data_IF_128854861567
#
_entry.id   IF_128854861567
#
_cell.length_a   1.000
_cell.length_b   1.000
_cell.length_c   1.000
_cell.angle_alpha   90.00
_cell.angle_beta   90.00
_cell.angle_gamma   90.00
#
_symmetry.space_group_name_H-M   'P 1'
#
loop_
_entity.id
_entity.type
_entity.pdbx_description
1 polymer ?
#
# COMPACT_ATOMS: atom_id res chain seq x y z
N UNK A 1 -49.99 -21.49 -37.21
CA UNK A 1 -50.93 -20.35 -37.81
C UNK A 1 -50.42 -19.05 -37.09
N UNK A 2 -49.99 -18.42 -37.98
CA UNK A 2 -49.87 -16.61 -38.06
C UNK A 2 -49.07 -16.11 -36.59
N UNK A 3 -48.60 -14.88 -36.67
CA UNK A 3 -48.11 -13.83 -36.16
C UNK A 3 -46.15 -14.25 -35.72
N UNK A 4 -45.53 -13.55 -36.01
CA UNK A 4 -45.22 -11.81 -36.44
C UNK A 4 -44.10 -11.39 -37.25
N UNK A 5 -43.94 -10.89 -38.37
CA UNK A 5 -42.75 -10.58 -39.29
C UNK A 5 -42.42 -9.22 -38.82
N UNK A 6 -41.68 -9.03 -38.32
CA UNK A 6 -41.15 -7.48 -37.71
C UNK A 6 -40.95 -7.00 -38.60
N UNK A 7 -41.32 -5.80 -39.48
CA UNK A 7 -40.76 -4.62 -40.40
C UNK A 7 -39.97 -4.23 -39.87
N UNK A 8 -38.37 -4.29 -40.49
CA UNK A 8 -37.14 -3.53 -40.23
C UNK A 8 -37.60 -1.75 -41.26
N UNK A 9 -37.77 -0.94 -40.03
CA UNK A 9 -37.55 0.23 -41.63
C UNK A 9 -36.14 0.70 -41.74
N UNK A 10 -36.12 0.26 -42.93
CA UNK A 10 -34.21 0.70 -43.60
C UNK A 10 -34.32 2.25 -43.17
N UNK A 11 -34.08 3.06 -42.73
CA UNK A 11 -33.43 4.03 -42.53
C UNK A 11 -32.34 4.32 -43.86
N UNK A 12 -32.58 4.96 -45.02
CA UNK A 12 -31.93 5.12 -46.20
C UNK A 12 -31.25 6.27 -45.61
N UNK A 13 -29.96 6.18 -45.91
CA UNK A 13 -28.84 6.98 -45.41
C UNK A 13 -28.13 7.91 -46.89
N UNK A 14 -28.70 8.65 -47.24
CA UNK A 14 -27.89 9.56 -48.36
C UNK A 14 -26.97 10.08 -47.93
N UNK A 15 -25.57 9.51 -48.81
CA UNK A 15 -24.17 9.94 -48.36
C UNK A 15 -24.26 11.28 -49.68
N UNK A 16 -23.97 12.28 -49.12
CA UNK A 16 -24.11 13.24 -49.59
C UNK A 16 -22.02 13.55 -50.21
N UNK A 17 -21.90 13.09 -51.45
CA UNK A 17 -20.61 13.15 -52.08
C UNK A 17 -20.19 14.49 -51.78
N UNK A 18 -19.23 14.08 -50.87
CA UNK A 18 -18.33 15.92 -50.65
C UNK A 18 -17.63 15.74 -51.76
N UNK A 19 -16.73 16.54 -52.61
CA UNK A 19 -15.65 16.74 -53.35
C UNK A 19 -14.82 16.28 -53.41
N UNK A 20 -13.91 15.29 -53.44
CA UNK A 20 -12.69 14.66 -53.78
C UNK A 20 -11.66 16.35 -53.31
N UNK A 21 -10.93 16.44 -52.27
CA UNK A 21 -9.79 17.08 -51.97
C UNK A 21 -9.68 17.63 -50.80
N UNK A 22 -9.92 16.66 -49.73
CA UNK A 22 -9.30 16.85 -48.62
C UNK A 22 -7.97 15.98 -48.06
N UNK A 23 -6.82 16.40 -47.32
CA UNK A 23 -6.19 15.42 -46.89
C UNK A 23 -6.34 14.85 -46.11
N UNK A 24 -6.05 13.02 -46.09
CA UNK A 24 -6.48 12.40 -45.18
C UNK A 24 -5.88 12.72 -43.62
N UNK A 25 -6.80 13.12 -42.93
CA UNK A 25 -6.44 13.85 -41.38
C UNK A 25 -5.85 12.45 -40.96
N UNK A 26 -4.60 12.31 -41.48
CA UNK A 26 -3.43 11.27 -41.06
C UNK A 26 -3.53 11.17 -39.26
N UNK A 27 -4.34 10.12 -38.58
CA UNK A 27 -4.38 9.74 -37.45
C UNK A 27 -2.77 9.51 -36.72
N UNK A 28 -2.32 10.67 -35.50
CA UNK A 28 -0.82 10.51 -35.21
C UNK A 28 -0.74 9.38 -34.21
N UNK A 29 -0.19 8.10 -35.07
CA UNK A 29 -0.14 6.79 -34.12
C UNK A 29 1.13 7.73 -32.76
N UNK A 30 0.19 7.37 -31.42
CA UNK A 30 1.38 7.78 -30.22
C UNK A 30 2.38 7.66 -30.40
N UNK A 31 3.80 8.04 -30.16
CA UNK A 31 5.16 7.67 -30.24
C UNK A 31 5.48 7.10 -29.28
N UNK A 32 6.39 6.43 -28.84
CA UNK A 32 7.17 5.85 -27.58
C UNK A 32 8.45 6.58 -27.68
N UNK A 33 8.95 7.42 -26.73
CA UNK A 33 10.80 7.64 -26.69
C UNK A 33 11.10 6.15 -26.41
N UNK A 34 12.32 6.42 -27.19
CA UNK A 34 13.80 5.34 -26.89
C UNK A 34 15.03 5.75 -26.74
N UNK A 35 14.74 7.15 -26.80
CA UNK A 35 16.43 7.74 -26.74
C UNK A 35 16.68 7.62 -25.79
N UNK A 36 16.70 7.03 -24.51
CA UNK A 36 17.48 6.43 -23.63
C UNK A 36 17.70 4.95 -23.22
N UNK A 37 17.11 4.33 -24.36
CA UNK A 37 17.13 2.62 -24.60
C UNK A 37 18.01 1.93 -24.92
N UNK A 38 18.72 0.78 -25.07
CA UNK A 38 19.84 0.55 -25.57
C UNK A 38 18.71 -0.68 -27.07
N UNK A 39 17.87 0.56 -27.41
CA UNK A 39 16.73 0.14 -29.22
C UNK A 39 17.58 0.93 -30.21
N UNK A 40 17.80 -0.33 -31.19
CA UNK A 40 18.91 0.15 -32.32
C UNK A 40 18.00 -0.14 -33.73
N UNK A 41 18.17 0.03 -34.47
CA UNK A 41 17.98 0.24 -36.13
C UNK A 41 19.03 -0.50 -37.07
N UNK A 42 18.87 -1.67 -37.33
CA UNK A 42 20.39 -2.42 -37.92
C UNK A 42 20.21 -2.27 -39.64
N UNK A 43 20.69 -2.07 -40.79
CA UNK A 43 20.61 -1.63 -41.64
C UNK A 43 21.84 -1.67 -42.60
N UNK A 44 22.29 -3.14 -43.75
CA UNK A 44 23.56 -2.82 -44.03
C UNK A 44 24.54 -2.55 -43.02
N UNK A 45 24.50 -3.83 -41.81
CA UNK A 45 25.24 -3.66 -40.73
C UNK A 45 26.03 -2.31 -40.60
N UNK A 46 25.33 -1.85 -40.33
CA UNK A 46 25.14 -0.53 -39.37
C UNK A 46 24.02 0.20 -38.46
N UNK A 47 24.48 0.16 -37.07
CA UNK A 47 23.21 0.26 -36.21
C UNK A 47 23.19 1.83 -35.70
N UNK A 48 21.66 2.10 -35.96
CA UNK A 48 21.17 3.27 -35.83
C UNK A 48 20.37 3.51 -34.61
N UNK A 49 20.83 4.41 -33.83
CA UNK A 49 20.17 4.02 -32.42
C UNK A 49 18.57 4.71 -32.59
N UNK A 50 17.30 3.67 -32.32
CA UNK A 50 16.15 4.57 -32.41
C UNK A 50 15.77 5.50 -31.48
N UNK A 51 15.41 7.23 -31.89
CA UNK A 51 14.77 7.77 -30.86
C UNK A 51 13.46 7.87 -30.53
N UNK A 52 12.41 7.62 -31.19
CA UNK A 52 11.29 6.97 -31.09
C UNK A 52 10.83 6.25 -32.19
N UNK A 53 9.51 5.64 -31.67
CA UNK A 53 8.75 4.32 -32.44
C UNK A 53 7.58 4.32 -32.04
N UNK A 54 6.73 3.64 -33.31
CA UNK A 54 5.05 3.28 -33.03
C UNK A 54 5.15 1.81 -33.80
N UNK A 55 3.87 1.41 -34.03
CA UNK A 55 3.90 -0.09 -34.66
C UNK A 55 4.12 0.09 -36.06
N UNK A 56 4.05 1.24 -37.01
CA UNK A 56 4.39 1.52 -38.28
C UNK A 56 5.72 2.45 -38.48
N UNK A 57 6.48 3.19 -37.45
CA UNK A 57 7.04 4.04 -37.40
C UNK A 57 8.58 3.94 -36.81
N UNK A 58 9.71 4.77 -37.25
CA UNK A 58 10.88 4.48 -36.66
C UNK A 58 11.19 5.65 -36.71
N UNK A 59 12.10 6.41 -36.03
CA UNK A 59 12.66 7.37 -35.97
C UNK A 59 14.53 7.45 -35.41
N UNK A 60 15.66 7.29 -36.19
CA UNK A 60 16.68 7.48 -36.04
C UNK A 60 17.34 8.43 -36.33
N UNK A 61 18.36 8.58 -35.51
CA UNK A 61 19.84 9.27 -35.53
C UNK A 61 20.80 8.89 -36.54
N UNK A 62 21.63 9.31 -37.50
CA UNK A 62 22.27 9.37 -38.37
C UNK A 62 23.16 10.12 -38.71
N UNK A 63 24.53 9.86 -39.17
CA UNK A 63 25.75 10.67 -39.32
C UNK A 63 25.41 11.30 -40.87
N UNK A 64 25.40 10.06 -41.29
CA UNK A 64 24.92 10.63 -43.31
C UNK A 64 23.45 10.83 -43.31
N UNK A 65 23.48 11.48 -44.83
CA UNK A 65 21.89 11.40 -45.11
C UNK A 65 21.23 10.29 -45.66
N UNK A 66 20.26 9.31 -45.23
CA UNK A 66 19.72 8.67 -46.12
C UNK A 66 18.66 8.82 -46.88
N UNK A 67 18.85 8.55 -48.03
CA UNK A 67 17.73 8.84 -49.15
C UNK A 67 16.49 8.95 -48.97
N UNK A 68 15.41 9.67 -49.47
CA UNK A 68 13.98 9.77 -49.28
C UNK A 68 13.51 8.30 -50.49
N UNK A 69 14.28 7.75 -51.34
CA UNK A 69 14.30 6.81 -52.10
C UNK A 69 14.44 5.64 -51.25
N UNK A 70 14.79 5.76 -50.17
CA UNK A 70 15.53 4.16 -49.72
C UNK A 70 14.39 3.59 -48.69
N UNK A 71 14.78 2.11 -49.20
CA UNK A 71 13.49 0.93 -48.82
C UNK A 71 14.32 -0.06 -49.06
N UNK A 72 14.51 -0.85 -47.41
CA UNK A 72 14.77 -2.08 -47.65
C UNK A 72 14.05 -2.86 -46.77
N UNK A 73 14.22 -4.75 -46.95
CA UNK A 73 13.37 -5.30 -46.26
C UNK A 73 14.02 -6.56 -45.27
N UNK A 74 15.23 -6.02 -45.47
CA UNK A 74 16.64 -6.21 -44.21
C UNK A 74 16.97 -5.31 -43.18
N UNK A 75 15.74 -4.44 -42.40
CA UNK A 75 16.13 -3.83 -41.28
C UNK A 75 16.01 -4.44 -40.42
N UNK A 76 16.62 -4.84 -39.36
CA UNK A 76 16.69 -5.67 -38.02
C UNK A 76 16.43 -4.25 -37.19
N UNK A 77 15.33 -5.20 -35.94
CA UNK A 77 15.29 -3.95 -35.00
C UNK A 77 15.96 -4.85 -33.61
N UNK A 78 16.89 -4.11 -33.26
CA UNK A 78 17.98 -4.90 -31.68
C UNK A 78 17.30 -4.34 -30.50
N UNK A 79 17.17 -4.95 -29.76
CA UNK A 79 17.26 -4.49 -28.61
C UNK A 79 18.11 -5.17 -27.38
N UNK A 80 19.07 -4.59 -27.06
CA UNK A 80 20.70 -4.86 -26.29
C UNK A 80 20.80 -6.49 -26.83
N UNK A 81 20.88 -6.23 -27.86
CA UNK A 81 21.59 -7.21 -28.35
C UNK A 81 20.59 -8.70 -29.13
N UNK A 82 19.39 -8.44 -28.74
CA UNK A 82 17.89 -9.46 -29.11
C UNK A 82 17.40 -8.70 -30.46
N UNK A 83 17.45 -9.42 -31.75
CA UNK A 83 17.07 -9.37 -33.09
C UNK A 83 15.44 -9.87 -32.96
N UNK A 84 14.65 -8.34 -33.31
CA UNK A 84 13.37 -8.50 -33.46
C UNK A 84 12.97 -8.98 -34.74
N UNK A 85 13.67 -9.01 -35.50
CA UNK A 85 13.29 -9.96 -36.98
C UNK A 85 13.79 -8.85 -38.30
N UNK A 86 13.58 -9.06 -39.33
CA UNK A 86 13.56 -8.34 -40.34
C UNK A 86 12.23 -7.80 -40.69
N UNK A 87 12.93 -6.63 -40.77
CA UNK A 87 11.62 -5.44 -41.11
C UNK A 87 11.42 -4.58 -42.45
N UNK A 88 10.65 -4.60 -43.36
CA UNK A 88 10.13 -3.60 -44.67
C UNK A 88 10.15 -2.38 -44.08
N UNK A 89 11.32 -1.43 -44.54
CA UNK A 89 11.02 -0.41 -44.00
C UNK A 89 11.31 0.87 -45.51
N UNK A 90 10.79 1.88 -44.84
CA UNK A 90 10.98 3.16 -46.24
C UNK A 90 11.03 4.32 -45.38
N UNK A 91 12.27 5.36 -46.05
CA UNK A 91 12.33 6.34 -45.75
C UNK A 91 10.78 7.40 -45.61
N UNK A 92 10.81 8.00 -44.81
CA UNK A 92 9.51 8.99 -45.26
C UNK A 92 10.07 10.10 -44.87
N UNK A 93 10.87 10.42 -44.94
CA UNK A 93 11.26 11.56 -44.21
C UNK A 93 13.10 11.59 -43.59
N UNK A 94 14.01 12.46 -44.24
CA UNK A 94 15.44 12.85 -43.75
C UNK A 94 15.76 14.33 -43.93
N UNK A 95 15.94 15.06 -42.63
CA UNK A 95 16.46 16.29 -42.67
C UNK A 95 17.74 16.78 -41.43
N UNK A 96 18.29 17.40 -41.82
CA UNK A 96 19.45 17.50 -41.06
C UNK A 96 18.99 18.68 -39.53
N UNK A 97 19.60 17.93 -38.63
CA UNK A 97 20.02 18.26 -36.86
C UNK A 97 21.05 18.35 -36.22
N UNK A 98 21.18 19.73 -36.51
CA UNK A 98 22.88 19.87 -35.74
C UNK A 98 23.88 19.12 -36.97
N UNK A 99 24.70 18.47 -36.22
CA UNK A 99 25.59 17.72 -37.45
C UNK A 99 25.41 16.70 -37.77
N UNK A 100 24.16 15.90 -37.17
CA UNK A 100 23.47 14.82 -37.71
C UNK A 100 22.09 14.94 -38.53
N UNK A 101 21.72 13.53 -38.81
CA UNK A 101 20.45 13.55 -39.76
C UNK A 101 18.91 12.63 -38.85
N UNK A 102 18.09 13.31 -38.89
CA UNK A 102 17.22 13.07 -38.34
C UNK A 102 16.27 11.61 -39.66
N UNK A 103 16.32 10.90 -39.53
CA UNK A 103 15.87 9.92 -40.27
C UNK A 103 14.38 9.29 -39.45
N UNK A 104 13.48 9.30 -40.58
CA UNK A 104 12.26 8.70 -40.19
C UNK A 104 11.89 7.35 -40.86
N UNK A 105 11.28 6.31 -40.77
CA UNK A 105 11.08 5.43 -41.57
C UNK A 105 9.26 4.90 -41.40
N UNK A 106 9.07 5.01 -42.54
CA UNK A 106 7.69 3.80 -42.30
C UNK A 106 8.38 2.41 -42.75
N UNK A 107 7.41 1.79 -41.34
CA UNK A 107 7.50 -0.22 -41.53
C UNK A 107 6.12 -0.13 -42.67
N UNK A 108 6.73 -0.80 -43.28
CA UNK A 108 5.80 -1.64 -44.60
C UNK A 108 4.96 -2.55 -43.97
N UNK A 109 3.86 -3.29 -43.95
CA UNK A 109 3.11 -4.55 -44.15
C UNK A 109 3.19 -5.13 -42.39
N UNK A 110 3.86 -6.11 -41.33
CA UNK A 110 4.00 -6.50 -40.74
C UNK A 110 4.21 -5.25 -40.05
N UNK A 111 3.52 -5.02 -38.67
CA UNK A 111 3.61 -3.72 -38.01
C UNK A 111 5.12 -4.32 -36.79
N UNK A 112 5.72 -3.42 -36.27
CA UNK A 112 6.81 -3.73 -34.99
C UNK A 112 5.80 -4.56 -34.02
N UNK A 113 6.39 -5.62 -33.32
CA UNK A 113 6.18 -6.70 -32.77
C UNK A 113 6.23 -6.12 -31.18
N UNK A 114 5.20 -4.87 -30.81
CA UNK A 114 5.83 -4.52 -29.49
C UNK A 114 5.85 -5.43 -28.22
N UNK A 115 4.74 -6.59 -28.10
CA UNK A 115 4.75 -7.76 -27.50
C UNK A 115 6.31 -8.39 -27.33
N UNK A 116 6.90 -8.90 -28.14
CA UNK A 116 7.82 -9.01 -28.52
C UNK A 116 8.98 -8.17 -27.56
N UNK A 117 9.17 -7.24 -28.10
CA UNK A 117 9.69 -6.01 -27.70
C UNK A 117 9.60 -5.75 -26.01
N UNK A 118 8.37 -5.88 -25.65
CA UNK A 118 7.90 -5.96 -24.50
C UNK A 118 8.47 -6.86 -23.81
N UNK A 119 8.47 -8.57 -24.19
CA UNK A 119 8.99 -9.50 -23.18
C UNK A 119 10.58 -9.37 -23.59
N UNK A 120 11.28 -8.59 -24.47
CA UNK A 120 12.70 -8.74 -24.35
C UNK A 120 13.06 -7.59 -22.93
N UNK A 121 12.11 -6.64 -23.01
CA UNK A 121 12.53 -5.63 -22.18
C UNK A 121 11.96 -6.03 -20.80
N UNK A 122 11.36 -6.64 -20.59
CA UNK A 122 10.97 -7.47 -18.93
C UNK A 122 11.63 -8.38 -18.76
N UNK A 123 11.89 -9.44 -20.21
CA UNK A 123 12.93 -10.47 -19.75
C UNK A 123 14.48 -10.05 -19.24
N UNK A 124 15.12 -8.65 -19.81
CA UNK A 124 16.27 -8.31 -19.32
C UNK A 124 16.57 -7.50 -17.61
N UNK A 125 15.42 -6.98 -17.73
CA UNK A 125 14.64 -6.56 -16.35
C UNK A 125 15.27 -7.63 -15.35
N UNK A 126 14.27 -8.94 -15.46
CA UNK A 126 14.35 -9.59 -14.91
C UNK A 126 15.77 -10.40 -14.25
N UNK A 127 16.74 -10.63 -15.10
CA UNK A 127 17.97 -10.88 -15.42
C UNK A 127 18.71 -9.94 -14.27
N UNK A 128 18.49 -8.64 -14.87
CA UNK A 128 19.68 -7.15 -14.14
C UNK A 128 19.03 -7.74 -12.42
N UNK A 129 17.49 -7.86 -12.15
CA UNK A 129 17.13 -8.18 -10.76
C UNK A 129 18.34 -9.08 -10.01
N UNK A 130 18.14 -10.14 -10.81
CA UNK A 130 18.66 -11.66 -10.69
C UNK A 130 19.93 -11.32 -10.14
N UNK A 131 21.06 -10.80 -11.08
CA UNK A 131 22.41 -10.27 -10.64
C UNK A 131 22.43 -9.42 -9.69
N UNK A 132 21.01 -8.14 -9.41
CA UNK A 132 21.56 -7.80 -8.55
C UNK A 132 21.24 -8.46 -7.03
N UNK A 133 20.24 -9.23 -6.81
CA UNK A 133 20.10 -10.17 -5.88
C UNK A 133 21.20 -10.95 -5.68
N UNK A 134 22.01 -11.70 -6.25
CA UNK A 134 23.08 -12.38 -6.08
C UNK A 134 24.39 -11.68 -5.44
N UNK A 135 24.17 -10.37 -6.00
CA UNK A 135 25.23 -9.32 -5.32
C UNK A 135 24.85 -9.05 -3.96
N UNK A 136 23.80 -8.40 -3.65
CA UNK A 136 22.81 -8.38 -2.37
C UNK A 136 23.04 -9.51 -1.40
N UNK A 137 23.01 -10.81 -1.97
CA UNK A 137 23.16 -12.10 -1.01
C UNK A 137 24.62 -12.40 -0.71
N UNK A 138 25.53 -11.81 -1.67
CA UNK A 138 26.74 -12.00 -1.33
C UNK A 138 27.21 -10.73 -0.10
N UNK A 139 26.84 -10.14 -0.12
CA UNK A 139 27.09 -9.37 1.33
C UNK A 139 26.49 -9.75 2.72
N UNK A 140 25.38 -10.46 2.93
CA UNK A 140 24.83 -11.29 3.89
C UNK A 140 25.40 -12.27 4.37
N UNK A 141 25.85 -12.42 5.63
CA UNK A 141 26.76 -13.32 6.32
C UNK A 141 25.80 -14.40 6.25
N UNK A 142 27.05 -15.56 6.58
CA UNK A 142 26.43 -17.00 6.60
C UNK A 142 25.94 -17.52 7.76
N UNK A 143 25.84 -16.40 8.59
CA UNK A 143 25.11 -17.10 10.06
C UNK A 143 23.87 -16.14 9.96
N UNK A 144 23.22 -14.98 9.50
CA UNK A 144 22.16 -14.61 9.14
C UNK A 144 21.40 -15.41 7.94
N UNK A 145 22.27 -15.92 6.58
CA UNK A 145 21.81 -16.93 6.16
C UNK A 145 21.62 -18.24 6.68
N UNK A 146 21.85 -18.79 7.61
CA UNK A 146 21.25 -19.95 8.35
C UNK A 146 20.27 -19.95 9.00
N UNK A 147 20.55 -18.70 9.98
CA UNK A 147 19.17 -18.42 10.61
C UNK A 147 18.15 -18.00 9.89
N UNK A 148 17.67 -17.16 9.09
CA UNK A 148 16.84 -17.16 8.47
C UNK A 148 16.36 -18.40 7.68
N UNK A 149 17.23 -19.38 6.86
CA UNK A 149 16.74 -20.37 6.34
C UNK A 149 16.48 -21.53 7.53
N UNK A 150 16.68 -21.42 8.64
CA UNK A 150 16.36 -22.01 9.63
C UNK A 150 15.02 -21.70 9.81
N UNK A 151 14.42 -20.30 9.93
CA UNK A 151 13.29 -19.77 10.09
C UNK A 151 12.27 -19.99 9.10
N UNK A 152 12.72 -20.02 8.12
CA UNK A 152 11.69 -20.64 7.02
C UNK A 152 11.34 -21.79 6.87
N UNK A 153 12.49 -23.25 7.20
CA UNK A 153 12.13 -24.53 6.91
C UNK A 153 11.22 -24.79 8.52
N UNK A 154 11.28 -24.05 9.92
CA UNK A 154 10.77 -24.30 10.52
C UNK A 154 9.11 -23.42 10.79
N UNK A 155 8.97 -22.51 9.89
CA UNK A 155 7.53 -21.92 9.35
C UNK A 155 6.89 -22.44 8.45
N UNK A 156 7.68 -23.26 7.36
CA UNK A 156 6.79 -23.78 6.36
C UNK A 156 6.18 -25.16 6.67
N UNK A 157 7.40 -26.34 8.10
CA UNK A 157 6.79 -27.06 8.48
C UNK A 157 5.60 -27.09 9.46
N UNK A 158 5.18 -26.15 10.18
CA UNK A 158 4.70 -25.92 10.82
C UNK A 158 2.95 -25.31 9.98
N UNK A 159 3.24 -24.69 8.90
CA UNK A 159 1.98 -24.71 7.95
C UNK A 159 1.55 -25.72 7.35
N UNK A 160 2.15 -26.66 7.16
CA UNK A 160 1.99 -28.12 6.71
C UNK A 160 0.93 -28.42 7.82
N UNK A 161 2.09 -28.94 8.70
CA UNK A 161 1.09 -29.56 10.22
C UNK A 161 -0.01 -28.63 10.54
N UNK A 162 -0.03 -27.27 10.45
CA UNK A 162 -1.27 -27.11 11.13
C UNK A 162 -2.67 -26.94 9.89
N UNK A 163 -2.31 -26.77 8.75
CA UNK A 163 -3.26 -26.71 8.22
C UNK A 163 -3.58 -28.89 8.04
N UNK A 164 -2.73 -29.81 8.38
CA UNK A 164 -3.02 -30.76 7.67
C UNK A 164 -4.03 -31.02 8.77
N UNK A 165 -4.21 -30.21 10.34
CA UNK A 165 -4.90 -30.54 10.99
C UNK A 165 -6.79 -30.32 10.78
N UNK A 166 -7.22 -29.89 9.80
CA UNK A 166 -8.10 -29.46 8.76
C UNK A 166 -8.66 -31.19 8.66
N UNK A 167 -8.16 -31.43 8.25
CA UNK A 167 -8.85 -32.87 8.38
C UNK A 167 -9.60 -34.25 8.91
N UNK A 168 -9.63 -33.22 10.59
CA UNK A 168 -9.67 -33.95 11.58
C UNK A 168 -11.14 -33.39 11.98
N UNK A 169 -11.57 -32.08 11.53
CA UNK A 169 -12.52 -30.69 11.32
C UNK A 169 -13.57 -31.93 11.00
N UNK A 170 -14.87 -31.51 11.95
CA UNK A 170 -16.42 -31.77 11.62
C UNK A 170 -16.80 -30.90 10.42
N UNK A 171 -16.94 -30.75 9.74
CA UNK A 171 -17.74 -29.84 8.57
C UNK A 171 -19.25 -29.78 8.63
N UNK A 172 -20.10 -30.76 9.37
CA UNK A 172 -21.63 -30.51 8.93
C UNK A 172 -21.84 -29.70 10.40
N UNK A 173 -21.52 -29.58 11.05
CA UNK A 173 -21.89 -28.72 11.92
C UNK A 173 -20.89 -26.95 12.27
N UNK A 174 -21.67 -26.11 12.08
CA UNK A 174 -21.07 -24.79 11.73
C UNK A 174 -20.38 -24.58 13.30
N UNK A 175 -21.17 -24.74 15.00
CA UNK A 175 -20.45 -24.46 15.83
C UNK A 175 -18.91 -25.38 16.33
N UNK A 176 -19.71 -26.83 16.13
CA UNK A 176 -17.95 -27.67 15.99
C UNK A 176 -16.83 -27.69 15.57
N UNK A 177 -16.97 -26.45 14.34
CA UNK A 177 -16.25 -25.83 12.87
C UNK A 177 -15.48 -24.87 13.75
N UNK A 178 -16.17 -24.35 14.50
CA UNK A 178 -15.58 -23.19 14.94
C UNK A 178 -14.99 -23.30 15.69
N UNK A 179 -15.82 -24.08 16.97
CA UNK A 179 -14.51 -24.92 18.47
C UNK A 179 -13.30 -25.16 17.86
N UNK A 180 -13.69 -26.20 16.91
CA UNK A 180 -12.53 -26.91 16.62
C UNK A 180 -11.27 -25.79 15.94
N UNK A 181 -11.54 -24.81 15.35
CA UNK A 181 -10.39 -23.91 14.88
C UNK A 181 -10.06 -22.97 15.98
N UNK A 182 -10.90 -22.66 17.08
CA UNK A 182 -10.97 -21.89 17.79
C UNK A 182 -10.04 -22.45 18.99
N UNK A 183 -9.81 -23.72 19.22
CA UNK A 183 -8.98 -24.61 19.87
C UNK A 183 -7.88 -24.56 19.72
N UNK A 184 -7.64 -24.67 17.86
CA UNK A 184 -5.98 -25.11 17.24
C UNK A 184 -5.43 -23.87 17.04
N UNK A 185 -6.16 -22.30 16.86
CA UNK A 185 -5.80 -21.16 17.00
C UNK A 185 -5.20 -20.98 18.15
N UNK A 186 -5.94 -20.93 19.51
CA UNK A 186 -5.40 -20.88 21.32
C UNK A 186 -3.91 -21.70 21.49
N UNK A 187 -3.75 -22.59 20.96
CA UNK A 187 -2.51 -23.26 21.29
C UNK A 187 -1.32 -22.60 19.85
N UNK A 188 -1.66 -22.62 18.99
CA UNK A 188 -0.51 -22.12 17.99
C UNK A 188 -0.22 -20.64 17.91
N UNK A 189 -1.04 -19.68 18.60
CA UNK A 189 -1.16 -18.37 18.66
C UNK A 189 -0.20 -18.07 20.39
N UNK A 190 -0.17 -18.82 21.44
CA UNK A 190 0.59 -19.11 22.18
C UNK A 190 1.88 -19.60 22.14
N UNK A 191 1.55 -20.83 20.96
CA UNK A 191 3.47 -20.93 20.67
C UNK A 191 4.34 -19.89 20.21
N UNK A 192 3.56 -19.38 18.81
CA UNK A 192 3.70 -18.26 18.17
C UNK A 192 4.72 -17.30 19.31
N UNK A 193 3.44 -16.93 20.30
CA UNK A 193 4.21 -16.08 21.08
C UNK A 193 5.26 -16.06 21.95
N UNK A 194 5.37 -17.43 22.01
CA UNK A 194 6.72 -17.85 22.94
C UNK A 194 8.38 -18.19 22.09
N UNK A 195 7.69 -18.33 20.75
CA UNK A 195 8.76 -18.82 19.97
C UNK A 195 9.48 -17.65 19.05
N UNK A 196 8.55 -16.99 18.33
CA UNK A 196 8.61 -15.83 17.12
C UNK A 196 9.76 -14.67 17.81
N UNK A 197 9.30 -14.28 19.09
CA UNK A 197 9.98 -13.22 19.73
C UNK A 197 11.97 -13.59 19.62
N UNK A 198 12.00 -15.13 20.20
CA UNK A 198 13.34 -15.61 20.60
C UNK A 198 14.23 -15.74 19.19
N UNK A 199 13.45 -16.41 17.90
CA UNK A 199 13.60 -16.46 16.63
C UNK A 199 14.61 -14.91 16.46
N UNK A 200 13.66 -14.34 16.67
CA UNK A 200 14.00 -12.42 16.44
C UNK A 200 14.96 -12.19 17.00
N UNK A 201 15.21 -12.32 18.38
CA UNK A 201 16.19 -12.10 18.93
C UNK A 201 17.73 -12.29 18.81
N UNK A 202 17.93 -13.56 18.27
CA UNK A 202 18.75 -14.25 17.80
C UNK A 202 19.57 -14.03 16.48
N UNK A 203 18.46 -13.32 15.50
CA UNK A 203 18.58 -12.78 14.32
C UNK A 203 19.27 -11.59 14.62
N UNK A 204 18.68 -10.41 14.99
CA UNK A 204 18.83 -8.97 15.95
C UNK A 204 19.95 -8.97 16.83
N UNK A 205 20.88 -9.69 17.60
CA UNK A 205 22.35 -10.07 18.28
C UNK A 205 23.15 -10.13 16.87
N UNK A 206 22.74 -10.80 15.59
CA UNK A 206 24.01 -11.02 14.23
C UNK A 206 23.74 -9.59 13.67
N UNK A 207 22.56 -9.25 13.30
CA UNK A 207 22.03 -7.74 12.99
C UNK A 207 22.84 -6.55 13.21
N UNK A 208 23.33 -7.00 15.10
CA UNK A 208 23.63 -5.89 15.65
C UNK A 208 25.48 -5.47 15.32
N UNK A 209 25.92 -6.92 14.92
CA UNK A 209 27.06 -6.67 14.67
C UNK A 209 27.64 -5.99 13.61
N UNK A 210 27.00 -5.75 12.66
CA UNK A 210 26.34 -4.76 11.07
C UNK A 210 26.29 -3.71 11.00
N UNK A 211 27.14 -2.85 10.17
CA UNK A 211 26.89 -1.61 9.65
C UNK A 211 25.65 -1.69 9.25
N UNK A 212 24.80 0.01 9.02
CA UNK A 212 23.54 0.35 8.58
C UNK A 212 23.28 -0.27 6.90
N UNK A 213 24.37 -0.36 5.90
CA UNK A 213 24.56 -0.81 5.28
C UNK A 213 24.24 -2.44 5.49
N UNK A 214 24.79 -3.44 5.70
CA UNK A 214 24.52 -4.95 5.92
C UNK A 214 23.89 -5.30 6.87
N UNK A 215 23.02 -4.09 7.57
CA UNK A 215 21.65 -4.39 8.39
C UNK A 215 20.36 -4.39 6.95
N UNK A 216 20.56 -3.46 6.25
CA UNK A 216 20.01 -3.14 5.44
C UNK A 216 19.42 -3.98 4.75
N UNK A 217 20.75 -4.89 3.54
CA UNK A 217 20.50 -5.87 2.85
C UNK A 217 19.90 -7.09 3.37
N UNK A 218 20.65 -7.54 5.17
CA UNK A 218 20.21 -8.75 5.97
C UNK A 218 18.70 -9.02 5.86
N UNK A 219 17.96 -7.53 5.69
CA UNK A 219 16.82 -7.43 6.59
C UNK A 219 16.16 -7.67 5.60
N UNK A 220 16.33 -7.08 3.83
CA UNK A 220 16.04 -7.20 2.62
C UNK A 220 15.95 -8.76 2.57
N UNK A 221 16.98 -9.61 2.58
CA UNK A 221 16.92 -11.21 2.70
C UNK A 221 16.19 -11.64 3.14
N UNK A 222 16.08 -11.48 4.59
CA UNK A 222 14.97 -12.40 5.29
C UNK A 222 13.49 -12.20 5.22
N UNK A 223 12.99 -10.87 4.79
CA UNK A 223 11.71 -10.49 4.24
C UNK A 223 11.77 -11.40 2.99
N UNK A 224 12.41 -11.24 1.97
CA UNK A 224 12.56 -11.80 0.84
C UNK A 224 12.39 -13.47 1.02
N UNK A 225 12.79 -13.94 1.83
CA UNK A 225 12.95 -15.53 2.20
C UNK A 225 11.75 -15.70 3.18
N UNK A 226 10.91 -15.21 4.02
CA UNK A 226 9.74 -15.45 4.72
C UNK A 226 8.31 -14.57 4.11
N UNK A 227 8.65 -14.26 2.96
CA UNK A 227 7.32 -13.34 2.28
C UNK A 227 6.38 -14.25 2.09
N UNK A 228 6.29 -15.64 1.40
CA UNK A 228 5.57 -16.42 1.05
C UNK A 228 5.17 -17.30 2.25
N UNK A 229 5.41 -17.21 3.69
CA UNK A 229 4.93 -17.61 4.76
C UNK A 229 4.65 -16.78 6.05
N UNK A 230 5.46 -15.86 6.27
CA UNK A 230 5.17 -14.57 7.21
C UNK A 230 3.63 -13.85 6.42
N UNK A 231 3.49 -13.19 5.38
CA UNK A 231 2.75 -12.13 5.14
C UNK A 231 1.12 -12.77 4.15
N UNK A 232 0.91 -13.71 4.54
CA UNK A 232 -0.02 -14.72 4.37
C UNK A 232 -1.08 -14.21 5.45
N UNK A 233 -1.04 -13.73 6.18
CA UNK A 233 -2.36 -13.57 7.16
C UNK A 233 -2.61 -12.42 6.89
N UNK A 234 -4.02 -11.79 6.91
CA UNK A 234 -4.69 -10.47 6.69
C UNK A 234 -3.58 -9.56 7.44
N UNK A 235 -3.63 -9.48 8.52
CA UNK A 235 -3.09 -8.62 9.11
C UNK A 235 -1.34 -8.40 8.97
N UNK A 236 -0.88 -9.15 9.24
CA UNK A 236 0.56 -9.00 8.26
C UNK A 236 0.98 -8.81 7.15
N UNK A 237 0.09 -9.22 6.14
CA UNK A 237 0.10 -9.03 4.62
C UNK A 237 -0.21 -7.15 4.73
N UNK A 238 -1.14 -6.98 5.14
CA UNK A 238 -1.91 -5.76 5.45
C UNK A 238 -1.09 -4.28 5.68
N UNK A 239 -0.15 -4.80 7.07
CA UNK A 239 0.97 -4.00 7.83
C UNK A 239 2.10 -4.24 6.59
N UNK A 240 3.07 -4.77 5.97
CA UNK A 240 3.89 -4.96 5.47
C UNK A 240 3.84 -4.03 3.95
N UNK A 241 2.93 -4.83 3.06
CA UNK A 241 2.23 -4.21 1.65
C UNK A 241 1.81 -3.02 1.67
N UNK A 242 1.48 -2.32 3.02
CA UNK A 242 0.94 -0.80 3.19
C UNK A 242 -0.01 -0.11 2.31
N UNK A 243 -1.31 -1.01 1.70
CA UNK A 243 -2.02 -0.81 0.48
C UNK A 243 -2.50 0.35 0.28
N UNK A 244 -2.50 1.66 1.63
CA UNK A 244 -2.77 2.84 1.45
C UNK A 244 -1.54 3.47 1.42
N UNK A 245 -0.27 3.17 1.63
CA UNK A 245 0.96 3.50 0.95
C UNK A 245 1.55 4.14 2.97
N UNK A 246 0.96 3.65 3.83
CA UNK A 246 1.45 3.86 5.34
C UNK A 246 1.15 2.67 6.06
N UNK A 247 1.84 2.22 7.31
CA UNK A 247 1.29 0.82 8.30
C UNK A 247 0.85 1.75 9.33
N UNK A 248 -0.28 0.96 9.60
CA UNK A 248 -1.67 1.38 11.33
C UNK A 248 -2.02 1.74 10.75
N UNK A 249 -2.74 1.78 8.97
CA UNK A 249 -4.27 2.88 8.42
C UNK A 249 -5.18 1.65 9.01
N UNK A 250 -6.51 2.83 8.51
CA UNK A 250 -7.93 2.46 9.39
C UNK A 250 -8.03 0.52 9.60
N UNK A 251 -8.17 0.10 8.70
CA UNK A 251 -8.16 -1.18 8.42
C UNK A 251 -7.63 -2.10 8.99
N UNK A 252 -5.99 -1.65 9.03
CA UNK A 252 -4.88 -2.83 9.68
C UNK A 252 -5.65 -2.18 11.52
N UNK A 253 -6.21 -0.77 11.63
CA UNK A 253 -6.88 -0.80 13.23
C UNK A 253 -7.46 -1.09 13.26
N UNK A 254 -9.08 -1.67 12.43
CA UNK A 254 -10.26 -2.76 12.56
C UNK A 254 -9.75 -4.23 12.93
N UNK A 255 -8.78 -4.58 12.48
CA UNK A 255 -8.49 -5.83 12.66
C UNK A 255 -7.91 -5.74 14.03
N UNK A 256 -6.92 -5.25 14.36
CA UNK A 256 -6.70 -4.89 16.02
C UNK A 256 -7.68 -5.09 17.27
N UNK A 257 -8.62 -3.95 16.64
CA UNK A 257 -10.11 -3.76 17.28
C UNK A 257 -11.00 -5.42 17.52
N UNK A 258 -11.16 -5.85 16.29
CA UNK A 258 -11.68 -7.00 16.40
C UNK A 258 -11.14 -8.21 17.18
N UNK A 259 -9.75 -8.18 17.12
CA UNK A 259 -9.48 -9.37 17.90
C UNK A 259 -9.81 -11.05 17.68
N UNK A 260 -9.85 -10.83 16.38
CA UNK A 260 -10.62 -11.78 15.86
C UNK A 260 -9.50 -12.99 15.10
N UNK A 261 -9.47 -13.96 14.70
CA UNK A 261 -8.64 -14.94 13.76
C UNK A 261 -9.29 -14.83 12.55
N UNK A 262 -8.78 -14.23 11.64
CA UNK A 262 -9.08 -14.75 10.19
C UNK A 262 -7.44 -14.71 9.17
N UNK A 263 -8.34 -15.51 8.33
CA UNK A 263 -7.26 -16.01 7.40
C UNK A 263 -7.71 -17.38 6.68
N UNK A 264 -7.51 -17.40 5.53
CA UNK A 264 -8.32 -18.88 4.58
C UNK A 264 -7.75 -19.99 5.02
N UNK A 265 -6.63 -20.16 5.76
CA UNK A 265 -6.10 -21.46 6.19
C UNK A 265 -6.18 -21.02 8.11
N UNK A 266 -5.96 -22.94 8.84
CA UNK A 266 -5.94 -22.65 9.90
C UNK A 266 -4.49 -22.12 10.04
N UNK A 267 -3.58 -21.89 9.76
CA UNK A 267 -2.43 -21.67 9.66
C UNK A 267 -2.21 -19.80 9.94
N UNK A 268 -2.84 -19.23 8.86
CA UNK A 268 -3.14 -17.79 8.48
C UNK A 268 -3.97 -17.08 9.74
N UNK A 269 -5.09 -18.19 10.02
CA UNK A 269 -5.39 -17.46 11.58
C UNK A 269 -5.02 -17.89 12.73
N UNK A 270 -3.89 -18.34 12.69
CA UNK A 270 -2.98 -18.74 14.06
C UNK A 270 -2.36 -17.57 14.03
N UNK A 271 -1.85 -17.34 13.05
CA UNK A 271 -0.23 -15.83 12.69
C UNK A 271 -1.18 -14.84 12.61
N UNK A 272 -2.63 -14.76 12.20
CA UNK A 272 -3.36 -13.32 12.44
C UNK A 272 -3.37 -12.97 13.66
N UNK A 273 -4.00 -14.39 14.33
CA UNK A 273 -4.42 -14.38 16.10
C UNK A 273 -3.02 -14.21 16.80
N UNK A 274 -1.84 -14.70 16.72
CA UNK A 274 -0.59 -14.13 17.01
C UNK A 274 -0.39 -12.53 16.72
N UNK A 275 -0.17 -11.92 15.46
CA UNK A 275 -0.01 -10.90 16.09
C UNK A 275 -1.15 -9.62 16.37
N UNK A 276 -2.43 -9.84 15.99
CA UNK A 276 -3.35 -9.02 17.08
C UNK A 276 -2.93 -8.98 18.28
N UNK A 277 -2.65 -10.31 19.24
CA UNK A 277 -2.40 -10.39 20.50
C UNK A 277 -0.80 -9.83 20.97
N UNK A 278 -0.20 -10.01 20.04
CA UNK A 278 1.10 -9.10 20.19
C UNK A 278 0.82 -7.58 21.46
N UNK A 279 1.56 -7.70 22.52
CA UNK A 279 1.72 -6.10 23.14
C UNK A 279 1.20 -5.13 22.50
N UNK A 280 1.98 -4.32 21.69
CA UNK A 280 1.53 -3.15 20.72
C UNK A 280 0.12 -3.53 20.16
N UNK A 281 -0.19 -4.47 20.05
CA UNK A 281 -1.88 -4.55 19.26
C UNK A 281 -2.98 -4.56 20.77
N UNK A 282 -2.28 -5.09 21.59
CA UNK A 282 -2.93 -4.84 22.88
C UNK A 282 -3.03 -3.39 23.45
N UNK A 283 -1.92 -2.71 23.24
CA UNK A 283 -1.65 -1.81 23.53
C UNK A 283 -2.81 -0.24 22.98
N UNK A 284 -2.82 -0.82 21.63
CA UNK A 284 -3.61 0.04 21.01
C UNK A 284 -5.33 -0.60 21.35
N UNK A 285 -5.58 -1.54 21.66
CA UNK A 285 -6.76 -1.72 21.92
C UNK A 285 -7.13 -1.24 23.39
N UNK A 286 -6.09 -1.24 24.48
CA UNK A 286 -6.12 -0.09 25.64
C UNK A 286 -6.05 1.08 25.68
N UNK A 287 -5.85 1.88 24.20
CA UNK A 287 -5.93 3.44 24.12
C UNK A 287 -7.24 3.47 24.16
N UNK A 288 -8.41 3.05 23.33
CA UNK A 288 -9.77 2.66 23.38
C UNK A 288 -10.03 3.18 24.51
N UNK A 289 -9.77 1.99 25.15
CA UNK A 289 -10.54 1.99 26.48
C UNK A 289 -10.29 3.06 27.64
N UNK A 290 -9.03 3.63 27.20
CA UNK A 290 -7.86 4.63 28.03
C UNK A 290 -9.21 6.27 27.39
N UNK A 291 -9.02 6.45 26.22
CA UNK A 291 -9.94 7.41 25.80
C UNK A 291 -11.49 7.72 26.31
N UNK A 292 -11.98 6.84 25.86
CA UNK A 292 -13.57 6.29 26.61
C UNK A 292 -13.43 7.05 27.73
N UNK A 293 -12.60 6.48 28.55
CA UNK A 293 -12.68 6.76 30.34
C UNK A 293 -12.58 8.52 30.09
N UNK A 294 -11.41 8.96 29.59
CA UNK A 294 -11.19 10.24 29.34
C UNK A 294 -12.40 10.84 29.08
N UNK A 295 -12.98 10.81 27.79
CA UNK A 295 -14.22 11.37 27.02
C UNK A 295 -15.20 11.42 28.27
N UNK A 296 -15.57 10.09 28.86
CA UNK A 296 -16.76 9.86 30.39
C UNK A 296 -16.29 11.19 31.72
N UNK A 297 -15.00 11.16 31.94
CA UNK A 297 -14.30 12.09 33.10
C UNK A 297 -14.32 13.56 32.73
N UNK A 298 -14.22 14.42 31.29
CA UNK A 298 -14.76 15.64 30.77
C UNK A 298 -16.43 15.93 31.22
N UNK A 299 -17.10 15.01 30.70
CA UNK A 299 -18.86 14.34 31.06
C UNK A 299 -19.05 14.99 32.46
N UNK A 300 -18.30 14.28 33.36
CA UNK A 300 -18.66 14.11 35.09
C UNK A 300 -18.27 15.03 35.85
N UNK A 301 -17.17 15.96 34.74
CA UNK A 301 -16.69 17.67 35.44
C UNK A 301 -17.32 18.08 35.06
N UNK A 302 -18.07 18.48 33.85
CA UNK A 302 -18.92 19.54 33.06
C UNK A 302 -19.90 18.83 32.95
N UNK A 303 -21.19 19.14 34.20
CA UNK A 303 -22.58 17.90 34.51
C UNK A 303 -23.37 19.25 33.49
N UNK A 304 -24.26 18.69 32.18
CA UNK A 304 -25.22 19.44 31.67
C UNK A 304 -24.47 20.80 30.61
N UNK A 305 -23.35 20.38 30.39
CA UNK A 305 -22.82 21.10 29.73
C UNK A 305 -22.76 20.67 28.25
N UNK A 306 -22.53 21.72 27.09
CA UNK A 306 -22.41 20.77 25.63
C UNK A 306 -20.83 21.07 25.80
N UNK A 307 -20.27 20.14 25.16
CA UNK A 307 -18.52 20.11 25.02
C UNK A 307 -18.20 19.60 23.91
N UNK A 308 -16.53 20.33 23.70
CA UNK A 308 -16.29 19.96 22.22
C UNK A 308 -14.82 18.80 22.39
N UNK A 309 -14.90 18.10 21.40
CA UNK A 309 -13.98 17.17 21.25
C UNK A 309 -13.52 17.02 20.14
N UNK A 310 -11.60 16.80 19.71
CA UNK A 310 -10.92 16.75 18.86
C UNK A 310 -10.22 15.40 18.72
N UNK A 311 -10.22 14.66 17.85
CA UNK A 311 -9.62 13.05 18.00
C UNK A 311 -8.67 13.61 16.03
N UNK A 312 -7.28 13.52 16.66
CA UNK A 312 -6.49 13.96 15.25
C UNK A 312 -6.03 12.84 15.19
N UNK A 313 -5.86 12.64 13.81
CA UNK A 313 -5.72 11.35 12.94
C UNK A 313 -6.92 10.42 13.35
N UNK A 314 -8.18 10.61 13.27
CA UNK A 314 -9.14 9.70 13.80
C UNK A 314 -9.45 8.36 13.81
N UNK A 315 -8.73 7.39 12.73
CA UNK A 315 -8.88 6.53 12.44
C UNK A 315 -10.26 5.99 11.71
N UNK A 316 -10.65 4.86 12.79
CA UNK A 316 -12.04 4.47 12.87
C UNK A 316 -13.13 5.09 13.94
N UNK A 317 -12.38 6.12 14.49
CA UNK A 317 -12.86 6.43 15.64
C UNK A 317 -13.04 5.14 16.72
N UNK A 318 -12.49 4.53 17.07
CA UNK A 318 -13.02 3.44 17.85
C UNK A 318 -14.01 3.90 19.24
N UNK A 319 -12.66 4.62 19.93
CA UNK A 319 -13.10 5.12 21.26
C UNK A 319 -14.76 5.66 21.37
N UNK A 320 -15.15 6.32 20.29
CA UNK A 320 -16.66 7.18 20.57
C UNK A 320 -17.50 5.97 19.84
N UNK A 321 -17.14 4.89 19.33
CA UNK A 321 -17.80 3.70 18.61
C UNK A 321 -18.10 3.08 20.24
N UNK A 322 -17.17 2.60 21.21
CA UNK A 322 -17.19 2.12 22.52
C UNK A 322 -18.17 2.94 23.57
N UNK A 323 -17.78 3.99 23.40
CA UNK A 323 -18.34 5.06 24.00
C UNK A 323 -19.77 4.83 24.20
N UNK A 324 -19.86 5.05 22.70
CA UNK A 324 -21.80 4.85 22.04
C UNK A 324 -22.87 3.30 23.00
N UNK A 325 -21.51 2.57 23.03
CA UNK A 325 -22.20 1.42 23.20
C UNK A 325 -22.37 0.83 24.34
N UNK A 326 -21.44 1.58 24.98
CA UNK A 326 -21.26 0.88 26.10
C UNK A 326 -21.39 1.94 27.59
N UNK A 327 -22.51 3.26 27.10
CA UNK A 327 -22.62 4.29 27.73
C UNK A 327 -24.12 4.09 28.46
N UNK A 328 -24.34 3.78 29.30
CA UNK A 328 -25.96 4.14 29.64
C UNK A 328 -26.47 5.56 29.82
N UNK A 329 -27.67 5.96 29.34
CA UNK A 329 -27.87 7.33 29.82
C UNK A 329 -27.52 7.97 28.67
N UNK A 330 -26.86 7.66 27.69
CA UNK A 330 -26.18 8.46 27.01
C UNK A 330 -26.79 10.07 26.07
N UNK A 331 -28.20 10.02 26.66
CA UNK A 331 -28.46 11.18 26.05
C UNK A 331 -28.57 12.35 26.93
N UNK A 332 -27.55 12.29 28.21
CA UNK A 332 -27.24 13.31 29.15
C UNK A 332 -25.79 14.25 28.66
N UNK A 333 -25.58 13.10 27.97
CA UNK A 333 -24.81 14.16 27.45
C UNK A 333 -24.67 14.45 26.05
N UNK A 334 -23.95 15.82 25.91
CA UNK A 334 -24.11 17.11 24.65
C UNK A 334 -22.67 17.15 24.33
N UNK A 335 -22.60 16.49 22.61
CA UNK A 335 -21.06 17.17 22.61
C UNK A 335 -21.11 17.52 21.18
N UNK A 336 -20.60 18.65 20.55
CA UNK A 336 -19.66 18.11 19.35
C UNK A 336 -18.67 17.69 19.05
N UNK A 337 -18.18 16.84 18.60
CA UNK A 337 -16.75 15.73 18.57
C UNK A 337 -16.52 16.14 16.90
N UNK A 338 -14.82 16.67 16.86
CA UNK A 338 -14.41 16.83 15.54
C UNK A 338 -13.30 15.68 15.15
N UNK A 339 -13.31 14.85 14.06
CA UNK A 339 -12.65 13.78 14.06
C UNK A 339 -12.00 14.08 12.48
N UNK A 340 -11.03 14.42 12.44
CA UNK A 340 -10.34 15.01 11.81
C UNK A 340 -9.16 13.79 11.31
N UNK A 341 -9.23 13.47 10.26
CA UNK A 341 -7.85 12.82 9.27
C UNK A 341 -7.40 12.99 8.36
N UNK A 342 -6.12 12.93 7.31
CA UNK A 342 -6.49 12.59 6.05
C UNK A 342 -6.41 12.03 5.37
N UNK A 343 -6.76 10.67 5.59
CA UNK A 343 -7.28 9.32 5.23
C UNK A 343 -8.74 9.69 5.05
N UNK A 344 -9.27 9.35 3.48
CA UNK A 344 -10.78 9.79 3.66
C UNK A 344 -11.18 8.93 3.45
N UNK A 345 -10.24 7.55 3.67
CA UNK A 345 -11.34 6.09 3.66
C UNK A 345 -11.62 5.63 5.25
N UNK A 346 -10.70 6.43 5.70
CA UNK A 346 -11.10 6.07 7.22
C UNK A 346 -11.65 6.98 7.82
N UNK A 347 -11.87 8.25 7.44
CA UNK A 347 -13.29 8.76 7.63
C UNK A 347 -14.28 8.54 7.67
N UNK A 348 -14.48 7.67 6.13
CA UNK A 348 -15.68 7.53 5.61
C UNK A 348 -16.16 5.85 6.50
N UNK A 349 -15.40 4.88 6.93
CA UNK A 349 -15.20 3.79 7.52
C UNK A 349 -15.93 5.00 8.69
N UNK A 350 -15.33 5.63 9.67
CA UNK A 350 -16.08 6.13 11.21
C UNK A 350 -16.99 6.88 10.84
N UNK A 351 -17.59 7.31 9.72
CA UNK A 351 -18.68 8.03 9.48
C UNK A 351 -19.67 7.29 9.06
N UNK A 352 -19.91 5.51 8.65
CA UNK A 352 -20.33 5.24 8.17
C UNK A 352 -21.07 4.12 9.72
N UNK A 353 -20.00 3.66 10.30
CA UNK A 353 -19.87 3.28 11.86
C UNK A 353 -20.69 3.63 13.04
N UNK A 354 -20.56 5.43 12.42
CA UNK A 354 -20.84 6.19 13.94
C UNK A 354 -22.05 6.51 13.56
N UNK A 355 -22.94 6.67 12.06
CA UNK A 355 -24.34 7.47 11.35
C UNK A 355 -24.83 6.04 11.83
N UNK A 356 -24.58 4.38 12.09
CA UNK A 356 -25.25 3.54 12.62
C UNK A 356 -25.95 3.66 13.81
N UNK A 357 -24.44 3.69 14.38
CA UNK A 357 -24.14 3.92 16.45
C UNK A 357 -25.51 5.04 16.42
N UNK A 358 -25.68 5.91 16.09
CA UNK A 358 -26.27 7.25 16.36
C UNK A 358 -27.55 6.87 16.04
N UNK A 359 -27.91 6.03 15.20
CA UNK A 359 -29.57 5.64 14.42
C UNK A 359 -29.93 4.60 15.41
N UNK A 360 -29.11 3.77 15.89
CA UNK A 360 -29.58 2.57 17.33
C UNK A 360 -29.40 2.95 18.38
N UNK A 361 -28.58 4.30 19.48
CA UNK A 361 -28.80 4.82 20.21
C UNK A 361 -28.61 6.15 20.57
N UNK A 362 -30.10 6.17 21.21
CA UNK A 362 -30.57 7.41 20.91
C UNK A 362 -29.66 8.70 21.96
N UNK A 363 -28.91 9.68 21.25
CA UNK A 363 -27.89 10.68 22.01
C UNK A 363 -27.64 12.08 21.23
N UNK A 364 -27.35 12.74 22.07
CA UNK A 364 -27.18 14.11 22.03
C UNK A 364 -25.64 14.75 21.42
N UNK A 365 -24.84 13.81 20.49
CA UNK A 365 -23.50 13.82 20.29
C UNK A 365 -23.50 14.29 19.00
N UNK A 366 -22.82 15.45 18.31
CA UNK A 366 -23.23 15.30 16.63
C UNK A 366 -21.25 15.22 16.60
N UNK A 367 -21.19 14.40 15.36
CA UNK A 367 -19.94 14.33 14.72
C UNK A 367 -20.12 15.15 13.59
N UNK A 368 -18.91 15.86 13.53
CA UNK A 368 -18.35 16.64 12.06
C UNK A 368 -17.03 15.77 12.13
N UNK A 369 -16.60 15.44 10.86
CA UNK A 369 -15.78 14.85 10.01
C UNK A 369 -14.75 15.98 9.08
N UNK A 370 -13.46 15.88 9.34
CA UNK A 370 -12.26 16.83 8.75
C UNK A 370 -11.75 16.26 7.88
N UNK A 371 -11.98 16.28 6.94
CA UNK A 371 -10.61 15.77 5.85
C UNK A 371 -9.59 16.85 5.77
N UNK A 372 -8.73 16.72 6.50
CA UNK A 372 -7.38 17.36 6.25
C UNK A 372 -5.97 16.84 6.28
N UNK A 373 -5.23 17.34 5.63
CA UNK A 373 -3.77 16.74 5.58
C UNK A 373 -2.80 17.28 7.09
N UNK A 374 -2.40 16.54 7.42
CA UNK A 374 -1.44 16.41 9.17
C UNK A 374 -0.56 17.87 8.78
N UNK A 375 0.17 18.08 8.07
CA UNK A 375 0.86 19.01 7.71
C UNK A 375 -0.10 20.40 7.57
N UNK A 376 -1.44 20.39 6.86
CA UNK A 376 -2.07 21.73 7.30
C UNK A 376 -2.61 21.83 8.48
N UNK A 377 -2.71 20.66 8.93
CA UNK A 377 -2.99 20.94 10.75
C UNK A 377 -1.63 21.56 11.46
N UNK A 378 -0.78 21.21 11.57
CA UNK A 378 0.95 21.59 11.86
C UNK A 378 0.82 23.14 11.56
N UNK A 379 0.61 23.67 10.14
CA UNK A 379 1.29 25.21 9.62
C UNK A 379 -0.37 26.11 9.88
N UNK A 380 -1.17 25.44 10.28
CA UNK A 380 -2.24 26.19 9.81
C UNK A 380 -3.42 25.94 11.19
N UNK A 381 -2.98 25.25 12.24
CA UNK A 381 -4.21 24.38 13.00
C UNK A 381 -5.32 24.20 12.59
N UNK A 382 -6.64 23.82 13.22
CA UNK A 382 -7.48 23.05 12.77
C UNK A 382 -8.53 24.22 11.64
N UNK A 383 -8.17 25.50 12.12
CA UNK A 383 -9.04 26.74 11.58
C UNK A 383 -10.53 26.76 11.66
N UNK A 384 -10.61 25.87 13.03
CA UNK A 384 -12.17 25.94 12.93
C UNK A 384 -12.87 27.09 14.15
N UNK A 385 -13.73 27.63 13.82
CA UNK A 385 -14.01 28.76 14.93
C UNK A 385 -14.50 27.91 16.35
N UNK A 386 -13.83 26.98 16.33
CA UNK A 386 -14.09 26.21 17.55
C UNK A 386 -13.13 26.18 18.58
N UNK A 387 -13.30 25.95 20.36
CA UNK A 387 -12.56 25.67 20.84
C UNK A 387 -12.39 24.29 21.73
N UNK A 388 -11.61 23.61 22.33
CA UNK A 388 -12.37 22.08 22.85
C UNK A 388 -11.75 21.85 24.08
N UNK A 389 -12.88 21.22 24.67
CA UNK A 389 -12.41 20.83 26.10
C UNK A 389 -11.61 19.36 26.39
N UNK A 390 -11.44 18.59 25.30
CA UNK A 390 -10.40 17.83 24.82
C UNK A 390 -9.78 17.53 23.57
N UNK A 391 -8.67 17.89 23.79
CA UNK A 391 -7.99 17.36 22.43
C UNK A 391 -7.30 16.37 21.93
N UNK A 392 -7.35 14.88 21.72
CA UNK A 392 -6.35 13.79 21.27
C UNK A 392 -6.11 13.49 20.83
N UNK A 393 -4.79 12.39 20.23
CA UNK A 393 -4.13 11.85 19.53
C UNK A 393 -3.72 10.37 19.51
N UNK A 394 -4.10 9.42 19.07
CA UNK A 394 -3.78 8.09 19.19
C UNK A 394 -2.47 7.75 19.38
N UNK A 395 -2.23 8.19 17.80
CA UNK A 395 -0.87 7.32 17.34
C UNK A 395 0.07 7.98 16.42
N UNK A 396 -0.36 9.26 16.42
CA UNK A 396 0.16 10.17 14.87
C UNK A 396 1.40 10.73 15.57
N UNK A 397 1.74 10.83 16.67
CA UNK A 397 3.07 11.11 16.99
C UNK A 397 4.22 9.87 16.81
N UNK A 398 3.76 8.81 16.73
CA UNK A 398 4.43 8.19 16.61
C UNK A 398 5.57 7.99 15.35
N UNK A 399 4.99 9.17 14.36
CA UNK A 399 5.76 8.96 12.76
C UNK A 399 6.15 10.64 13.02
N UNK A 400 6.15 10.84 13.95
CA UNK A 400 6.31 12.75 13.83
C UNK A 400 7.72 13.06 14.52
N UNK A 401 8.83 13.61 13.56
CA UNK A 401 10.32 13.80 14.18
C UNK A 401 10.36 14.93 15.49
N UNK A 402 10.77 15.09 16.62
CA UNK A 402 10.67 15.41 17.86
C UNK A 402 10.60 16.80 17.49
N UNK A 403 10.90 17.92 16.54
CA UNK A 403 10.42 19.37 16.08
C UNK A 403 9.14 19.54 15.53
N UNK A 404 8.84 18.59 14.68
CA UNK A 404 7.18 17.99 14.75
C UNK A 404 5.98 18.06 15.04
N UNK A 405 6.40 16.96 16.48
CA UNK A 405 6.10 16.36 18.10
C UNK A 405 5.54 18.06 18.12
N UNK A 406 6.76 18.26 18.32
CA UNK A 406 6.50 19.85 19.56
C UNK A 406 5.31 20.50 18.87
N UNK A 407 5.66 21.02 17.55
CA UNK A 407 4.89 22.35 16.97
C UNK A 407 3.25 21.55 16.63
N UNK A 408 2.99 20.37 16.68
CA UNK A 408 2.31 20.10 16.68
C UNK A 408 1.53 19.68 17.72
N UNK A 409 2.19 19.59 18.94
CA UNK A 409 1.37 19.91 20.31
C UNK A 409 1.66 21.34 20.38
N UNK A 410 1.94 21.81 20.55
CA UNK A 410 1.63 23.71 20.63
C UNK A 410 0.47 24.01 19.74
N UNK A 411 0.74 23.75 18.77
CA UNK A 411 -1.03 24.11 17.65
C UNK A 411 -2.11 23.20 18.53
N UNK A 412 -2.06 22.02 18.63
CA UNK A 412 -3.03 21.57 19.46
C UNK A 412 -3.50 22.54 20.80
N UNK A 413 -2.33 22.63 21.62
CA UNK A 413 -2.77 23.02 22.75
C UNK A 413 -3.35 24.60 22.48
N UNK A 414 -3.20 25.63 21.64
CA UNK A 414 -3.33 26.70 21.27
C UNK A 414 -5.17 26.32 20.83
N UNK A 415 -6.06 25.38 20.30
CA UNK A 415 -7.16 25.21 20.25
C UNK A 415 -7.90 24.72 21.45
N UNK A 416 -7.14 24.96 22.96
CA UNK A 416 -7.98 24.29 24.28
C UNK A 416 -8.22 25.45 24.67
N UNK A 417 -10.02 25.30 25.17
CA UNK A 417 -10.59 25.76 26.04
C UNK A 417 -9.79 26.36 27.35
N UNK A 418 -9.95 27.56 27.93
CA UNK A 418 -9.55 27.59 29.34
C UNK A 418 -9.89 26.15 30.23
N UNK A 419 -8.71 24.87 30.67
CA UNK A 419 -9.47 24.20 31.96
C UNK A 419 -9.52 23.06 30.39
N UNK A 420 -9.35 23.21 28.99
CA UNK A 420 -9.04 22.02 28.45
C UNK A 420 -8.18 21.09 28.81
N UNK A 421 -7.74 19.92 27.74
CA UNK A 421 -6.78 18.79 27.92
C UNK A 421 -6.16 18.28 26.62
N UNK A 422 -5.09 18.34 26.17
CA UNK A 422 -4.70 17.73 25.41
C UNK A 422 -3.78 16.68 25.79
N UNK A 423 -4.14 15.62 25.25
CA UNK A 423 -3.45 13.91 25.51
C UNK A 423 -2.88 13.33 24.36
N UNK A 424 -1.75 13.56 24.18
CA UNK A 424 -0.74 12.13 23.22
C UNK A 424 -0.06 10.97 23.37
N UNK A 425 -0.43 9.98 22.38
CA UNK A 425 -0.09 8.55 23.06
C UNK A 425 0.95 8.73 22.00
N UNK A 426 2.17 8.03 22.66
CA UNK A 426 2.94 7.39 21.90
C UNK A 426 3.71 6.25 22.21
N UNK A 427 4.06 5.56 21.71
CA UNK A 427 4.87 4.19 21.73
C UNK A 427 6.38 4.07 22.60
N UNK A 428 6.36 3.20 23.64
CA UNK A 428 7.43 3.73 24.36
C UNK A 428 8.73 3.24 24.00
N UNK A 429 9.88 3.41 24.31
CA UNK A 429 11.05 2.50 24.10
C UNK A 429 11.44 1.46 24.43
N UNK A 430 10.78 1.09 25.41
CA UNK A 430 10.23 -0.22 26.25
C UNK A 430 9.30 -1.63 25.51
N UNK A 431 9.30 -1.02 24.49
CA UNK A 431 7.79 -1.80 23.63
C UNK A 431 8.44 -3.14 23.09
N UNK A 432 8.27 -4.28 23.59
CA UNK A 432 9.02 -5.64 23.25
C UNK A 432 8.32 -5.79 21.81
N UNK A 433 7.56 -5.18 21.20
CA UNK A 433 7.64 -6.01 19.67
C UNK A 433 8.08 -5.23 18.69
N UNK A 434 9.11 -4.11 19.02
CA UNK A 434 9.85 -3.40 18.10
C UNK A 434 10.47 -4.48 16.94
N UNK A 435 11.50 -5.01 17.41
CA UNK A 435 12.29 -6.14 16.62
C UNK A 435 11.00 -6.73 15.39
N UNK A 436 10.20 -7.54 15.90
CA UNK A 436 8.82 -8.27 15.27
C UNK A 436 8.35 -6.38 14.32
N UNK A 437 8.00 -5.28 14.88
CA UNK A 437 7.27 -4.28 14.33
C UNK A 437 8.51 -4.07 12.98
N UNK A 438 9.52 -3.89 13.17
CA UNK A 438 10.74 -3.36 12.38
C UNK A 438 11.07 -4.65 11.27
N UNK A 439 11.47 -5.37 11.55
CA UNK A 439 12.52 -6.60 11.00
C UNK A 439 11.78 -6.87 10.53
N UNK A 440 10.10 -7.74 10.97
CA UNK A 440 9.25 -8.55 9.67
C UNK A 440 7.84 -7.84 9.39
N UNK A 441 7.42 -6.61 10.00
CA UNK A 441 6.06 -5.69 9.46
C UNK A 441 6.79 -4.78 8.47
N UNK A 442 8.00 -4.36 9.00
CA UNK A 442 7.99 -3.12 7.75
C UNK A 442 7.63 -1.80 8.50
N UNK A 443 7.06 -1.96 10.09
CA UNK A 443 6.61 -0.98 10.53
C UNK A 443 7.94 -0.20 11.63
N UNK A 444 8.03 1.15 10.85
CA UNK A 444 8.93 1.91 11.72
C UNK A 444 8.02 2.67 12.35
N UNK A 445 8.40 3.25 13.67
CA UNK A 445 8.00 3.78 15.16
C UNK A 445 9.24 5.14 15.42
N UNK A 446 8.66 6.00 15.66
CA UNK A 446 9.73 7.22 16.85
C UNK A 446 9.34 6.58 18.14
N UNK A 447 9.60 5.88 18.74
CA UNK A 447 9.56 5.78 20.20
C UNK A 447 10.07 6.79 20.93
N UNK A 448 9.39 7.21 21.88
CA UNK A 448 9.82 7.67 23.40
C UNK A 448 10.23 7.13 24.45
N UNK A 449 10.61 8.25 25.44
CA UNK A 449 10.41 7.63 26.93
C UNK A 449 9.66 9.03 27.65
N UNK A 450 9.14 8.33 28.71
CA UNK A 450 8.01 9.27 29.35
C UNK A 450 8.56 11.02 29.59
N UNK A 451 10.26 10.39 29.57
CA UNK A 451 10.70 12.19 29.69
C UNK A 451 10.84 12.72 27.93
#
# INVERSE_FOLDING_TARGET
MKDSATVYNHEEFDIKEEKVNQRIKVIRQERVSASEEPFFLEINNVSYKILDYSLFGVAIESQEKIGTDFETHEAHFIYDNVDLGAYHVRVTRSQPMGDQFLVAFEIIGEPLNLEQLRAIKESLQIIQEQEDYVQDLQQVPPEIKATVYEFYDWMHHLEKKINALEKHQNKSDMKSMSDFESAVVAVFSDYFARTLPKNLEALEKELNKLNEAGQKVSIQFLREQLKDTIYQSPFSHRVFYKPLGYAGDYEMMNLIYKNEAVGESLFQKCLHKYYVEEPAAQAVRNRVKYFGRQIKERFDLNPGKTLSFLSVACGPAMEWQEFIKNTPDLEKYTADVYLLDQDKEALLNAQKQLKHLSAKYKNNIKFHFVNKAIKNLIVEGIRENVKFDLIYSSGLFDYLTTPVAQMTAQKLHEELKPGGELIIGNFNTTNPDTSLMTLILDWHLIYRTPE
#
